data_IF_356890695198
#
_entry.id   IF_356890695198
#
_cell.length_a   1.000
_cell.length_b   1.000
_cell.length_c   1.000
_cell.angle_alpha   90.00
_cell.angle_beta   90.00
_cell.angle_gamma   90.00
#
_symmetry.space_group_name_H-M   'P 1'
#
loop_
_entity.id
_entity.type
_entity.pdbx_description
1 polymer ?
#
# COMPACT_ATOMS: atom_id res chain seq x y z
N UNK A 1 -15.83 -12.54 1.08
CA UNK A 1 -15.61 -11.39 0.89
C UNK A 1 -14.26 -10.90 2.06
N UNK A 2 -13.57 -9.83 1.36
CA UNK A 2 -12.17 -9.64 1.68
C UNK A 2 -11.96 -8.40 1.50
N UNK A 3 -12.19 -8.09 2.84
CA UNK A 3 -12.30 -6.31 3.30
C UNK A 3 -10.35 -5.90 3.15
N UNK A 4 -10.12 -5.01 2.01
CA UNK A 4 -9.21 -4.16 2.23
C UNK A 4 -8.44 -3.44 3.15
N UNK A 5 -7.40 -3.96 3.93
CA UNK A 5 -6.98 -3.13 4.79
C UNK A 5 -6.19 -1.70 4.24
N UNK A 6 -6.72 -0.44 4.44
CA UNK A 6 -6.00 0.71 4.91
C UNK A 6 -4.63 0.87 3.70
N UNK A 7 -5.31 1.01 2.24
CA UNK A 7 -4.48 1.44 1.49
C UNK A 7 -4.51 3.33 1.57
N UNK A 8 -2.82 3.53 1.92
CA UNK A 8 -2.76 4.56 2.23
C UNK A 8 -1.97 5.12 1.02
N UNK A 9 -2.34 6.78 0.59
CA UNK A 9 -1.62 7.00 -0.71
C UNK A 9 -0.61 8.35 -0.22
N UNK A 10 0.64 8.23 -0.60
CA UNK A 10 1.42 9.12 -0.53
C UNK A 10 1.94 10.16 -1.33
N UNK A 11 2.07 11.38 -1.61
CA UNK A 11 2.07 12.28 -2.82
C UNK A 11 3.07 13.17 -2.59
N UNK A 12 4.42 13.41 -3.40
CA UNK A 12 5.82 13.39 -3.33
C UNK A 12 6.47 14.23 -4.75
N UNK A 13 5.27 15.40 -4.71
CA UNK A 13 5.96 16.50 -6.04
C UNK A 13 7.45 17.47 -5.89
N UNK A 14 7.85 17.43 -6.81
CA UNK A 14 9.12 18.37 -6.56
C UNK A 14 8.72 19.93 -5.52
N UNK A 15 7.82 20.11 -6.02
CA UNK A 15 7.61 21.63 -5.62
C UNK A 15 5.68 21.47 -4.99
N UNK A 16 5.74 22.52 -4.18
CA UNK A 16 4.38 22.69 -3.92
C UNK A 16 3.27 22.39 -5.19
N UNK A 17 2.49 21.56 -5.04
CA UNK A 17 1.82 21.48 -5.99
C UNK A 17 0.00 20.57 -5.91
N UNK A 18 -0.98 21.43 -6.82
CA UNK A 18 -1.90 20.87 -6.98
C UNK A 18 -2.33 19.90 -7.32
N UNK A 19 -2.98 18.40 -6.60
CA UNK A 19 -2.90 17.63 -6.67
C UNK A 19 -4.35 16.61 -7.06
N UNK A 20 -4.73 16.26 -8.59
CA UNK A 20 -6.22 15.79 -8.10
C UNK A 20 -5.87 14.09 -8.03
N UNK A 21 -6.71 13.20 -7.00
CA UNK A 21 -6.31 11.76 -7.05
C UNK A 21 -8.09 10.93 -6.95
N UNK A 22 -8.28 10.35 -7.90
CA UNK A 22 -9.24 9.67 -8.66
C UNK A 22 -9.37 8.23 -8.31
N UNK A 23 -10.06 7.83 -7.55
CA UNK A 23 -10.63 6.48 -6.92
C UNK A 23 -11.63 6.21 -8.41
N UNK A 24 -10.85 5.00 -9.73
CA UNK A 24 -11.76 4.80 -10.39
C UNK A 24 -12.17 3.60 -10.80
N UNK A 25 -12.76 2.82 -9.39
CA UNK A 25 -13.58 1.82 -9.91
C UNK A 25 -14.98 1.74 -9.66
N UNK A 26 -15.66 0.64 -9.28
CA UNK A 26 -16.81 0.41 -8.59
C UNK A 26 -17.09 0.11 -6.95
N UNK A 27 -17.18 1.26 -6.02
CA UNK A 27 -17.03 1.33 -4.47
C UNK A 27 -18.30 0.83 -3.94
N UNK A 28 -18.07 -0.22 -2.81
CA UNK A 28 -18.78 -1.11 -2.44
C UNK A 28 -18.68 -0.52 -0.95
N UNK A 29 -17.72 -0.18 0.04
CA UNK A 29 -17.64 -0.15 1.22
C UNK A 29 -16.78 1.31 1.20
N UNK A 30 -16.81 1.79 0.50
CA UNK A 30 -15.73 3.03 0.72
C UNK A 30 -15.59 3.83 2.37
N UNK A 31 -14.50 3.28 3.21
CA UNK A 31 -14.29 4.27 4.10
C UNK A 31 -12.95 5.18 3.48
N UNK A 32 -12.63 6.52 3.70
CA UNK A 32 -11.67 7.34 3.25
C UNK A 32 -11.32 8.89 4.61
N UNK A 33 -10.37 9.12 4.08
CA UNK A 33 -10.04 10.15 4.91
C UNK A 33 -8.69 11.12 4.57
N UNK A 34 -8.86 12.45 3.86
CA UNK A 34 -10.30 12.53 4.16
C UNK A 34 -11.11 12.44 2.90
N UNK A 35 -12.61 12.45 3.71
CA UNK A 35 -14.06 12.00 3.08
C UNK A 35 -13.72 12.34 1.18
N UNK A 36 -13.71 11.02 0.78
CA UNK A 36 -14.19 10.97 -0.54
C UNK A 36 -15.36 11.05 -0.82
N UNK A 37 -15.57 12.38 -2.00
CA UNK A 37 -16.62 11.94 -2.89
C UNK A 37 -16.62 11.64 -4.14
N UNK A 38 -15.78 12.36 -5.26
CA UNK A 38 -15.28 11.83 -6.34
C UNK A 38 -14.47 12.31 -6.78
N UNK A 39 -13.48 13.28 -6.03
CA UNK A 39 -12.05 13.08 -6.72
C UNK A 39 -11.58 13.75 -5.45
N UNK A 40 -10.50 13.96 -5.03
CA UNK A 40 -9.41 14.14 -3.89
C UNK A 40 -8.65 15.59 -4.65
N UNK A 41 -8.82 17.00 -4.17
CA UNK A 41 -8.15 17.88 -4.72
C UNK A 41 -7.67 18.60 -3.63
N UNK A 42 -6.19 18.25 -3.42
CA UNK A 42 -4.98 18.32 -2.78
C UNK A 42 -4.24 19.16 -2.80
N UNK A 43 -3.46 20.11 -1.86
CA UNK A 43 -2.11 20.91 -2.09
C UNK A 43 -1.22 19.82 -1.75
N UNK A 44 0.21 19.17 -2.14
CA UNK A 44 1.03 18.62 -2.05
C UNK A 44 2.02 19.09 -1.80
N UNK A 45 2.74 18.67 -0.65
CA UNK A 45 4.60 19.00 -0.93
C UNK A 45 5.45 18.48 -0.87
N UNK A 46 6.70 18.54 -1.39
CA UNK A 46 7.98 17.50 -1.43
C UNK A 46 8.18 16.70 0.21
N UNK A 47 8.20 17.08 0.86
CA UNK A 47 8.02 16.60 2.58
C UNK A 47 7.38 15.74 2.32
N UNK A 48 6.25 15.34 1.46
CA UNK A 48 5.11 14.19 1.48
C UNK A 48 3.83 14.38 2.02
N UNK A 49 3.42 16.26 3.10
CA UNK A 49 2.77 16.51 3.62
C UNK A 49 1.26 16.76 2.58
N UNK A 50 0.03 16.73 3.11
CA UNK A 50 -1.20 17.11 2.01
C UNK A 50 -1.76 17.91 2.76
N UNK A 51 -2.04 18.70 2.27
CA UNK A 51 -3.42 20.12 2.62
C UNK A 51 -4.31 19.54 1.92
N UNK A 52 -5.61 19.34 2.79
CA UNK A 52 -7.12 19.70 2.09
C UNK A 52 -8.14 20.17 3.33
N UNK A 53 -8.58 21.19 2.19
CA UNK A 53 -9.74 22.07 3.36
C UNK A 53 -9.06 22.63 4.47
N UNK A 54 -7.66 23.15 5.00
CA UNK A 54 -6.98 23.59 5.59
C UNK A 54 -6.67 22.92 6.73
N UNK A 55 -7.18 21.34 6.56
CA UNK A 55 -6.31 20.66 7.17
C UNK A 55 -5.02 19.45 7.05
N UNK A 56 -4.33 19.45 7.62
CA UNK A 56 -2.79 18.57 7.46
C UNK A 56 -3.14 17.41 7.05
N UNK A 57 -2.70 16.59 6.29
CA UNK A 57 -2.79 15.00 6.54
C UNK A 57 -1.22 14.06 6.23
N UNK A 58 -1.08 12.91 6.60
CA UNK A 58 0.14 12.78 6.33
C UNK A 58 0.06 11.96 4.90
N UNK A 59 -0.70 11.94 4.50
CA UNK A 59 -1.36 10.91 3.36
C UNK A 59 -3.14 10.56 2.93
N UNK A 60 -3.22 10.30 1.60
CA UNK A 60 -4.61 9.77 1.49
C UNK A 60 -5.17 8.30 1.90
N UNK A 61 -6.32 8.40 2.71
CA UNK A 61 -6.44 7.13 2.88
C UNK A 61 -7.93 6.80 2.57
N UNK A 62 -7.77 5.28 1.71
CA UNK A 62 -9.06 4.78 1.50
C UNK A 62 -9.44 3.56 2.00
N UNK A 63 -9.93 2.61 1.82
CA UNK A 63 -10.55 1.32 2.39
C UNK A 63 -11.79 0.62 1.84
N UNK A 64 -11.86 -0.41 1.17
CA UNK A 64 -13.16 -0.91 0.52
C UNK A 64 -12.56 -2.19 0.03
N UNK A 65 -13.79 -3.06 -0.03
CA UNK A 65 -14.20 -4.77 -0.26
C UNK A 65 -13.20 -4.84 -2.20
N UNK A 66 -12.31 -5.79 -1.58
CA UNK A 66 -11.26 -5.72 -3.00
C UNK A 66 -11.35 -7.35 -3.55
N UNK A 67 -11.50 -7.87 -4.61
CA UNK A 67 -11.21 -8.88 -4.75
C UNK A 67 -10.25 -9.40 -5.24
N UNK A 68 -9.01 -10.08 -4.57
CA UNK A 68 -7.96 -10.45 -5.26
C UNK A 68 -7.82 -11.57 -5.83
N UNK A 69 -7.42 -12.28 -6.95
CA UNK A 69 -7.06 -13.39 -7.75
C UNK A 69 -5.77 -14.17 -6.41
N UNK A 70 -5.95 -15.06 -5.82
CA UNK A 70 -4.75 -15.44 -5.37
C UNK A 70 -4.08 -16.64 -6.07
N UNK A 71 -2.22 -15.94 -5.30
CA UNK A 71 -1.67 -16.94 -6.19
C UNK A 71 -0.70 -17.93 -4.95
N UNK A 72 -0.09 -19.00 -5.57
CA UNK A 72 0.66 -19.77 -5.22
C UNK A 72 2.04 -19.48 -4.72
N UNK A 73 2.57 -18.20 -5.79
CA UNK A 73 4.07 -17.71 -5.27
C UNK A 73 4.21 -16.85 -4.27
N UNK A 74 5.06 -17.11 -3.04
CA UNK A 74 5.08 -15.74 -2.04
C UNK A 74 6.28 -16.02 -1.24
N UNK A 75 6.02 -15.71 0.04
CA UNK A 75 7.57 -15.71 1.28
C UNK A 75 6.85 -16.94 2.17
N UNK A 76 7.47 -17.47 3.07
CA UNK A 76 7.18 -18.36 4.03
C UNK A 76 8.11 -17.83 5.02
N UNK A 77 7.27 -17.02 6.24
CA UNK A 77 8.56 -16.30 6.80
C UNK A 77 8.41 -16.67 8.56
N UNK A 78 9.33 -16.81 9.38
CA UNK A 78 9.17 -17.35 10.72
C UNK A 78 8.44 -15.88 11.19
N UNK A 79 7.75 -16.26 12.63
CA UNK A 79 7.01 -14.68 12.90
C UNK A 79 8.06 -14.03 14.08
N UNK A 80 9.65 -14.02 14.39
CA UNK A 80 10.48 -13.66 14.49
C UNK A 80 11.29 -12.83 13.54
N UNK A 81 11.71 -13.08 12.20
CA UNK A 81 12.15 -12.61 11.58
C UNK A 81 11.36 -12.01 10.38
N UNK A 82 9.79 -11.39 10.48
CA UNK A 82 9.03 -10.41 10.11
C UNK A 82 9.72 -9.12 9.72
N UNK A 83 10.00 -9.02 10.69
CA UNK A 83 10.39 -7.28 10.32
C UNK A 83 11.50 -7.09 10.09
N UNK A 84 12.31 -7.55 9.81
CA UNK A 84 13.60 -7.69 8.89
C UNK A 84 13.34 -8.56 7.49
N UNK A 85 12.22 -8.71 7.50
CA UNK A 85 11.93 -9.45 6.16
C UNK A 85 10.73 -8.42 5.74
N UNK A 86 10.31 -7.47 6.20
CA UNK A 86 9.46 -6.10 5.49
C UNK A 86 10.40 -5.31 5.23
N UNK A 87 11.31 -4.80 6.33
CA UNK A 87 12.35 -4.07 6.16
C UNK A 87 13.21 -4.31 5.09
N UNK A 88 13.57 -5.34 4.78
CA UNK A 88 14.15 -5.59 3.38
C UNK A 88 13.46 -5.69 1.99
N UNK A 89 12.01 -6.48 1.88
CA UNK A 89 11.30 -6.43 0.84
C UNK A 89 10.37 -5.05 0.25
N UNK A 90 10.14 -4.24 1.10
CA UNK A 90 9.48 -2.46 1.24
C UNK A 90 10.67 -2.07 0.61
N UNK A 91 11.99 -2.04 1.16
CA UNK A 91 12.96 -1.11 0.66
C UNK A 91 13.57 -1.72 -0.52
N UNK A 92 13.20 -2.53 -1.08
CA UNK A 92 13.62 -3.20 -2.20
C UNK A 92 12.56 -2.66 -2.79
N UNK A 93 11.21 -2.55 -2.73
CA UNK A 93 9.83 -2.08 -3.64
C UNK A 93 10.03 -0.53 -3.25
N UNK A 94 11.21 0.43 -3.03
CA UNK A 94 11.12 1.64 -2.94
C UNK A 94 10.32 2.42 -1.81
N UNK A 95 10.13 2.01 -0.85
CA UNK A 95 9.26 2.24 0.58
C UNK A 95 10.72 3.25 1.58
N UNK A 96 10.51 4.71 1.81
CA UNK A 96 11.19 5.10 2.58
C UNK A 96 11.06 5.01 4.06
N UNK A 97 12.14 5.27 4.90
CA UNK A 97 11.93 4.83 6.38
C UNK A 97 10.50 5.48 6.93
N UNK A 98 10.07 6.25 6.50
CA UNK A 98 8.22 7.15 7.01
C UNK A 98 7.62 5.66 7.16
N UNK A 99 7.59 5.79 5.52
CA UNK A 99 6.72 4.48 4.92
C UNK A 99 6.36 3.58 5.24
N UNK A 100 7.97 3.03 5.77
CA UNK A 100 8.42 1.44 6.24
C UNK A 100 7.61 1.84 7.67
N UNK A 101 7.88 2.57 8.71
CA UNK A 101 7.75 2.80 9.75
C UNK A 101 6.22 2.89 10.21
N UNK A 102 5.20 3.74 9.36
CA UNK A 102 4.04 3.19 9.28
C UNK A 102 2.97 1.87 8.95
N UNK A 103 3.88 1.59 7.87
CA UNK A 103 3.51 0.25 6.97
C UNK A 103 3.52 -0.64 8.62
N UNK A 104 4.70 -0.79 9.31
CA UNK A 104 5.28 -1.54 10.04
C UNK A 104 4.34 -1.40 11.52
N UNK A 105 3.73 -0.51 12.11
CA UNK A 105 3.60 0.20 13.03
C UNK A 105 1.71 -0.52 12.84
N UNK A 106 1.11 -0.39 11.72
CA UNK A 106 -0.32 -1.14 11.65
C UNK A 106 0.24 -2.71 11.07
N UNK A 107 1.19 -3.26 10.63
CA UNK A 107 1.11 -4.70 10.37
C UNK A 107 2.14 -5.23 11.54
N UNK A 108 2.80 -4.97 11.79
CA UNK A 108 3.33 -5.87 13.01
C UNK A 108 3.15 -6.50 14.04
N UNK A 109 1.70 -5.79 14.56
CA UNK A 109 0.76 -5.99 15.97
C UNK A 109 0.04 -7.69 15.14
N UNK A 110 -0.23 -7.32 14.42
CA UNK A 110 -1.21 -8.42 13.03
C UNK A 110 -0.70 -9.91 12.86
N UNK A 111 1.12 -10.34 13.40
CA UNK A 111 1.62 -11.30 12.99
C UNK A 111 1.83 -11.99 14.58
N UNK A 112 0.63 -11.88 14.95
CA UNK A 112 0.73 -12.57 17.04
C UNK A 112 0.58 -14.06 16.77
N UNK A 113 -0.51 -14.72 16.18
CA UNK A 113 -1.08 -15.85 16.26
C UNK A 113 -0.75 -17.38 16.08
N UNK A 114 0.43 -17.02 15.39
CA UNK A 114 1.40 -18.23 14.33
C UNK A 114 2.56 -18.09 14.31
N UNK A 115 3.53 -19.26 14.25
CA UNK A 115 4.82 -19.65 13.93
C UNK A 115 5.05 -19.15 12.91
N UNK A 116 4.72 -19.10 11.48
CA UNK A 116 5.07 -18.86 10.37
C UNK A 116 3.84 -18.02 9.30
N UNK A 117 3.91 -17.24 8.40
CA UNK A 117 3.36 -16.30 7.77
C UNK A 117 3.97 -16.57 6.30
N UNK A 118 2.98 -17.25 5.61
CA UNK A 118 2.93 -16.72 4.25
C UNK A 118 2.47 -15.19 4.12
N UNK A 119 3.47 -14.94 2.77
CA UNK A 119 3.29 -12.98 2.61
C UNK A 119 3.54 -12.88 1.47
N UNK A 120 2.70 -12.04 0.65
CA UNK A 120 2.74 -12.39 -0.98
C UNK A 120 2.55 -10.62 -1.08
N UNK A 121 2.94 -10.00 -1.89
CA UNK A 121 2.92 -8.50 -2.48
C UNK A 121 2.16 -8.03 -3.83
N UNK A 122 0.65 -7.77 -4.09
CA UNK A 122 0.26 -7.46 -5.35
C UNK A 122 1.08 -6.11 -5.90
N UNK A 123 1.08 -6.15 -6.82
CA UNK A 123 1.62 -4.44 -7.34
C UNK A 123 0.70 -3.65 -8.31
N UNK A 124 1.44 -2.98 -8.68
CA UNK A 124 0.63 -2.05 -10.03
C UNK A 124 0.24 -3.11 -10.69
N UNK A 125 0.05 -4.09 -11.69
CA UNK A 125 -0.53 -4.92 -12.54
C UNK A 125 -1.30 -5.59 -12.05
N UNK A 126 -1.69 -5.63 -10.76
CA UNK A 126 -2.98 -6.51 -9.98
C UNK A 126 -4.21 -5.18 -9.81
N UNK A 127 -3.23 -4.06 -8.75
CA UNK A 127 -4.19 -3.04 -8.07
C UNK A 127 -4.65 -1.88 -9.79
N UNK A 128 -4.03 -2.07 -10.55
CA UNK A 128 -4.79 -1.09 -11.76
C UNK A 128 -5.84 -1.98 -12.40
N UNK A 129 -5.90 -3.51 -11.92
CA UNK A 129 -7.15 -3.49 -12.74
C UNK A 129 -8.20 -3.58 -11.63
N UNK A 130 -8.14 -3.85 -10.40
CA UNK A 130 -8.99 -3.69 -9.72
C UNK A 130 -9.34 -2.61 -8.80
N UNK A 131 -8.85 -2.30 -8.97
CA UNK A 131 -8.72 -0.43 -7.94
C UNK A 131 -8.04 0.72 -8.61
N UNK A 132 -8.13 0.79 -9.44
CA UNK A 132 -7.41 1.81 -10.79
C UNK A 132 -7.31 2.99 -10.15
N UNK A 133 -6.75 4.02 -10.07
CA UNK A 133 -6.45 5.75 -9.38
C UNK A 133 -5.82 6.29 -10.57
N UNK A 134 -6.57 7.56 -10.47
CA UNK A 134 -5.95 8.52 -11.30
C UNK A 134 -5.37 9.67 -10.72
N UNK A 135 -4.35 10.28 -11.26
CA UNK A 135 -3.51 11.23 -10.36
C UNK A 135 -3.17 12.21 -11.41
N UNK A 136 -2.98 13.61 -11.41
CA UNK A 136 -2.88 14.36 -11.96
C UNK A 136 -2.39 15.96 -11.23
N UNK A 137 -1.22 16.60 -11.72
CA UNK A 137 -0.66 15.99 -13.07
C UNK A 137 -0.18 14.66 -12.36
N UNK A 138 -0.05 14.06 -14.11
CA UNK A 138 0.49 12.63 -14.06
C UNK A 138 1.90 12.30 -13.25
N UNK A 139 1.88 11.56 -12.39
CA UNK A 139 2.99 11.24 -11.66
C UNK A 139 4.22 10.20 -12.31
N UNK A 140 5.75 10.73 -12.60
CA UNK A 140 6.52 10.18 -13.07
C UNK A 140 7.24 8.58 -12.69
N UNK A 141 6.69 8.63 -11.41
CA UNK A 141 6.38 7.13 -10.63
C UNK A 141 5.75 6.81 -10.05
N UNK A 142 4.99 5.66 -10.29
CA UNK A 142 3.60 5.19 -9.09
C UNK A 142 3.79 4.00 -8.89
N UNK A 143 4.04 3.20 -7.22
CA UNK A 143 4.41 2.44 -6.60
C UNK A 143 3.54 2.18 -5.86
N UNK A 144 2.83 0.77 -5.72
CA UNK A 144 1.80 0.64 -5.39
C UNK A 144 1.98 -0.99 -4.95
N UNK A 145 1.49 -0.89 -3.68
CA UNK A 145 1.79 -2.66 -2.83
C UNK A 145 1.14 -2.87 -1.77
N UNK A 146 0.08 -4.12 -2.19
CA UNK A 146 -0.72 -4.30 -1.61
C UNK A 146 -0.02 -5.52 -0.48
N UNK A 147 0.13 -6.16 0.55
CA UNK A 147 0.40 -7.08 1.40
C UNK A 147 -0.62 -8.04 1.18
N UNK A 148 -0.66 -9.44 1.01
CA UNK A 148 -1.66 -10.17 1.43
C UNK A 148 -1.04 -11.28 2.44
N UNK A 149 -1.59 -11.90 3.54
CA UNK A 149 -0.87 -12.64 3.97
C UNK A 149 -1.42 -13.75 5.27
N UNK A 150 -1.09 -15.08 5.53
CA UNK A 150 -2.09 -15.84 6.60
C UNK A 150 -0.81 -16.91 6.80
N UNK A 151 -1.28 -16.67 7.97
CA UNK A 151 -0.92 -17.35 9.12
C UNK A 151 -0.38 -19.23 9.18
N UNK A 152 0.25 -19.65 9.33
CA UNK A 152 0.60 -20.88 9.40
C UNK A 152 1.07 -21.70 10.36
N UNK A 153 0.64 -23.05 10.56
CA UNK A 153 0.79 -23.91 12.14
C UNK A 153 2.53 -24.42 11.78
N UNK A 154 2.69 -24.49 10.69
CA UNK A 154 3.69 -25.13 9.92
C UNK A 154 4.76 -24.46 8.94
N UNK A 155 5.78 -24.62 8.75
CA UNK A 155 6.69 -24.18 7.32
C UNK A 155 6.57 -25.17 6.30
N UNK A 156 5.67 -24.36 5.49
CA UNK A 156 5.39 -24.79 3.94
C UNK A 156 6.64 -24.75 2.90
N UNK A 157 6.53 -25.17 1.69
CA UNK A 157 7.72 -25.09 0.89
C UNK A 157 6.42 -23.83 -0.24
N UNK A 158 7.06 -22.99 -1.09
CA UNK A 158 6.43 -22.06 -1.81
C UNK A 158 7.46 -21.53 -2.68
N UNK A 159 7.23 -21.58 -3.77
CA UNK A 159 8.12 -21.00 -5.25
C UNK A 159 8.13 -19.56 -4.32
N UNK A 160 9.52 -18.77 -4.43
CA UNK A 160 9.69 -17.30 -4.05
C UNK A 160 8.91 -16.07 -5.08
N UNK A 161 8.07 -15.38 -4.53
CA UNK A 161 8.30 -14.69 -5.42
C UNK A 161 8.84 -13.66 -6.01
N UNK A 162 9.17 -12.78 -7.18
CA UNK A 162 10.13 -12.42 -7.83
C UNK A 162 9.25 -10.92 -7.71
N UNK A 163 9.95 -10.26 -6.46
CA UNK A 163 9.83 -8.70 -6.53
C UNK A 163 10.86 -7.99 -7.80
N UNK A 164 10.39 -6.81 -7.93
CA UNK A 164 11.44 -6.10 -9.10
C UNK A 164 11.74 -4.32 -8.38
N UNK A 165 13.06 -4.28 -7.87
CA UNK A 165 13.35 -2.84 -7.70
C UNK A 165 12.96 -1.78 -7.82
N UNK A 166 11.97 -1.04 -6.91
CA UNK A 166 11.64 0.29 -7.56
C UNK A 166 12.38 1.25 -7.03
N UNK A 167 12.11 2.42 -8.94
CA UNK A 167 13.52 3.71 -7.99
C UNK A 167 12.37 5.07 -8.44
N UNK A 168 11.98 5.84 -7.40
CA UNK A 168 11.29 6.64 -7.60
C UNK A 168 11.75 7.94 -8.57
N UNK A 169 10.82 8.54 -9.67
CA UNK A 169 11.81 9.34 -10.45
C UNK A 169 10.38 10.74 -9.96
N UNK A 170 10.74 11.77 -10.22
CA UNK A 170 9.85 13.03 -9.93
C UNK A 170 9.20 13.15 -9.39
N UNK A 171 8.31 13.78 -9.55
CA UNK A 171 6.57 13.57 -9.03
C UNK A 171 6.68 11.99 -8.77
N UNK A 172 6.45 11.71 -7.37
CA UNK A 172 6.64 10.02 -7.27
C UNK A 172 4.94 9.87 -6.39
N UNK A 173 4.55 8.81 -6.62
CA UNK A 173 2.86 8.81 -5.80
C UNK A 173 3.58 6.68 -5.25
N UNK A 174 3.04 6.86 -3.83
CA UNK A 174 3.52 5.74 -3.24
C UNK A 174 1.98 4.87 -2.90
N UNK A 175 1.52 3.71 -3.05
CA UNK A 175 0.77 3.81 -2.40
C UNK A 175 0.80 2.26 -1.47
N UNK A 176 0.47 2.08 -0.03
CA UNK A 176 0.88 0.63 0.18
C UNK A 176 -0.69 0.43 1.06
N UNK A 177 -0.68 -1.15 1.04
CA UNK A 177 -2.41 -1.48 2.31
C UNK A 177 -2.04 -2.82 2.02
N UNK A 178 -2.90 -3.66 2.42
CA UNK A 178 -2.76 -5.48 2.55
C UNK A 178 -4.31 -5.75 2.99
N UNK A 179 -4.36 -7.13 2.98
CA UNK A 179 -5.18 -7.64 2.80
C UNK A 179 -5.61 -7.71 4.51
N UNK A 180 -6.65 -7.45 5.10
CA UNK A 180 -6.85 -6.89 6.69
C UNK A 180 -8.53 -8.18 6.81
N UNK A 181 -8.34 -9.34 6.90
CA UNK A 181 -9.05 -10.28 7.68
C UNK A 181 -9.60 -10.01 8.96
N UNK A 182 -10.64 -9.25 8.92
CA UNK A 182 -11.36 -9.45 10.42
C UNK A 182 -11.66 -10.19 11.04
#
# INVERSE_FOLDING_TARGET
MVCGGKPVIYLYPKEKTEVSVKLDWEKKELVSIPKYKDIWKVTAYPSGKIEYNGKNYPYLFWEDSLHLVKKDDGFVVEKENIEKFLDEKLTLLGLNSKELSDFKEFWLPKFKDKNYYFIRFYGNETLDKIAPILVNPKPDSIQRIFMDYKGLDEKIEVSEQKLKKFERKGFSVIEWGGNYKK
#
